data_IF_380410981788
#
_entry.id   IF_380410981788
#
_cell.length_a   1.000
_cell.length_b   1.000
_cell.length_c   1.000
_cell.angle_alpha   90.00
_cell.angle_beta   90.00
_cell.angle_gamma   90.00
#
_symmetry.space_group_name_H-M   'P 1'
#
loop_
_entity.id
_entity.type
_entity.pdbx_description
1 polymer ?
#
# COMPACT_ATOMS: atom_id res chain seq x y z
N UNK A 1 -10.92 3.78 -3.86
CA UNK A 1 -10.99 2.51 -3.63
C UNK A 1 -10.37 1.74 -4.44
N UNK A 2 -10.04 1.83 -6.06
CA UNK A 2 -9.93 0.97 -7.15
C UNK A 2 -8.46 1.72 -7.77
N UNK A 3 -7.95 2.19 -7.60
CA UNK A 3 -6.53 2.68 -8.54
C UNK A 3 -5.19 1.25 -7.80
N UNK A 4 -5.44 1.32 -7.18
CA UNK A 4 -4.24 0.33 -6.56
C UNK A 4 -4.51 -0.97 -7.25
N UNK A 5 -5.70 -1.42 -6.97
CA UNK A 5 -6.21 -2.76 -7.53
C UNK A 5 -5.94 -3.17 -9.20
N UNK A 6 -6.14 -1.68 -9.89
CA UNK A 6 -6.17 -1.59 -11.28
C UNK A 6 -4.31 -2.03 -11.22
N UNK A 7 -3.63 -0.98 -10.60
CA UNK A 7 -2.30 -0.88 -10.44
C UNK A 7 -1.59 -2.55 -10.75
N UNK A 8 -1.97 -3.04 -9.78
CA UNK A 8 -1.83 -4.76 -9.54
C UNK A 8 -2.44 -5.55 -11.16
N UNK A 9 -3.53 -5.51 -11.20
CA UNK A 9 -4.19 -6.38 -12.33
C UNK A 9 -3.25 -5.87 -13.55
N UNK A 10 -2.56 -4.84 -13.71
CA UNK A 10 -2.16 -4.36 -14.79
C UNK A 10 -0.62 -5.22 -14.94
N UNK A 11 0.13 -5.09 -13.94
CA UNK A 11 1.06 -5.95 -13.23
C UNK A 11 1.03 -7.33 -13.33
N UNK A 12 0.16 -8.19 -13.20
CA UNK A 12 -0.24 -9.13 -13.40
C UNK A 12 -0.55 -9.39 -14.68
N UNK A 13 -1.08 -8.57 -15.86
CA UNK A 13 -0.88 -8.88 -17.06
C UNK A 13 0.39 -9.04 -17.95
N UNK A 14 1.29 -8.21 -16.85
CA UNK A 14 2.71 -8.73 -17.32
C UNK A 14 3.53 -6.91 -17.56
N UNK A 15 2.87 -5.97 -17.41
CA UNK A 15 3.35 -4.68 -18.08
C UNK A 15 4.60 -4.74 -16.66
N UNK A 16 5.42 -3.71 -17.51
CA UNK A 16 6.75 -3.01 -16.79
C UNK A 16 6.25 -2.55 -15.29
N UNK A 17 6.94 -2.41 -14.05
CA UNK A 17 7.00 -2.13 -13.07
C UNK A 17 7.23 -0.15 -13.07
N UNK A 18 7.93 0.12 -13.83
CA UNK A 18 8.84 1.20 -13.96
C UNK A 18 7.17 2.08 -15.50
N UNK A 19 6.37 1.44 -16.02
CA UNK A 19 5.49 1.93 -16.98
C UNK A 19 4.79 2.58 -15.79
N UNK A 20 4.30 1.48 -15.60
CA UNK A 20 2.63 1.65 -14.30
C UNK A 20 2.89 2.41 -13.77
N UNK A 21 4.32 2.63 -12.89
CA UNK A 21 4.87 3.78 -11.48
C UNK A 21 4.30 4.91 -12.27
N UNK A 22 5.05 5.27 -13.44
CA UNK A 22 4.97 6.90 -14.00
C UNK A 22 2.91 7.45 -14.27
N UNK A 23 2.20 6.03 -14.73
CA UNK A 23 1.00 6.08 -15.19
C UNK A 23 0.35 6.44 -13.84
N UNK A 24 0.25 6.12 -12.64
CA UNK A 24 -0.06 5.85 -11.51
C UNK A 24 0.29 6.79 -10.70
N UNK A 25 1.19 7.59 -11.06
CA UNK A 25 2.18 8.85 -10.42
C UNK A 25 2.65 8.18 -9.25
N UNK A 26 2.75 6.96 -8.75
CA UNK A 26 3.76 6.47 -8.11
C UNK A 26 5.12 6.17 -7.87
N UNK A 27 5.58 6.71 -6.50
CA UNK A 27 6.94 6.33 -6.84
C UNK A 27 7.27 4.42 -7.12
N UNK A 28 8.38 4.18 -7.60
CA UNK A 28 8.33 2.68 -7.98
C UNK A 28 8.93 1.74 -6.15
N UNK A 29 9.37 2.64 -5.54
CA UNK A 29 9.51 1.74 -3.85
C UNK A 29 8.08 1.34 -3.46
N UNK A 30 7.13 2.48 -3.96
CA UNK A 30 5.65 1.94 -3.67
C UNK A 30 5.54 0.73 -4.24
N UNK A 31 6.16 0.97 -5.60
CA UNK A 31 5.12 -0.49 -6.34
C UNK A 31 5.59 -1.76 -6.00
N UNK A 32 6.93 -1.47 -5.62
CA UNK A 32 7.51 -2.69 -5.01
C UNK A 32 6.94 -3.14 -3.82
N UNK A 33 6.64 -2.19 -2.92
CA UNK A 33 5.76 -2.64 -1.70
C UNK A 33 4.69 -2.74 -1.73
N UNK A 34 3.82 -2.24 -2.89
CA UNK A 34 2.71 -3.23 -3.00
C UNK A 34 2.72 -4.55 -3.82
N UNK A 35 3.65 -4.80 -4.52
CA UNK A 35 3.87 -6.17 -4.78
C UNK A 35 4.14 -7.26 -4.36
N UNK A 36 4.96 -6.81 -3.34
CA UNK A 36 5.30 -7.26 -2.59
C UNK A 36 4.36 -8.14 -1.00
N UNK A 37 3.11 -7.38 -0.87
CA UNK A 37 2.19 -7.34 -0.16
C UNK A 37 0.82 -8.17 -0.54
N UNK A 38 1.22 -7.98 -2.34
CA UNK A 38 0.19 -8.65 -3.16
C UNK A 38 0.97 -10.24 -3.02
N UNK A 39 1.85 -11.04 -3.25
CA UNK A 39 2.41 -11.62 -2.81
C UNK A 39 2.53 -12.08 -1.70
N UNK A 40 2.72 -11.94 -0.28
CA UNK A 40 2.27 -12.36 0.82
C UNK A 40 0.89 -12.65 1.10
N UNK A 41 -0.19 -11.63 0.73
CA UNK A 41 -1.22 -11.60 1.23
C UNK A 41 -2.57 -11.52 0.24
N UNK A 42 -2.48 -12.03 -0.86
CA UNK A 42 -3.20 -11.25 -2.03
C UNK A 42 -3.80 -10.14 -2.34
N UNK A 43 -5.31 -10.13 -2.17
CA UNK A 43 -6.08 -8.81 -2.80
C UNK A 43 -6.11 -8.30 -1.14
N UNK A 44 -5.83 -9.24 -0.25
CA UNK A 44 -6.30 -8.15 1.24
C UNK A 44 -5.11 -7.41 1.37
N UNK A 45 -3.58 -7.39 0.69
CA UNK A 45 -2.39 -6.85 0.71
C UNK A 45 -2.76 -5.40 0.48
N UNK A 46 -3.46 -5.03 -0.44
CA UNK A 46 -4.47 -3.65 -1.12
C UNK A 46 -4.80 -3.06 -0.48
N UNK A 47 -5.74 -3.00 0.60
CA UNK A 47 -6.52 -2.44 0.78
C UNK A 47 -6.02 -1.40 2.29
N UNK A 48 -6.56 -0.47 2.43
CA UNK A 48 -5.73 0.75 3.13
C UNK A 48 -5.72 0.00 4.34
N UNK A 49 -4.27 -0.04 4.96
CA UNK A 49 -3.74 -0.19 6.34
C UNK A 49 -3.21 1.33 6.76
N UNK A 50 -3.67 0.97 8.38
CA UNK A 50 -3.46 2.52 8.91
C UNK A 50 -2.01 2.59 9.01
N UNK A 51 -1.37 3.87 8.77
CA UNK A 51 0.01 3.67 8.31
C UNK A 51 0.50 4.28 10.02
N UNK A 52 -0.49 3.90 11.12
CA UNK A 52 -0.53 4.59 12.41
C UNK A 52 0.93 3.79 12.89
N UNK A 53 1.74 3.98 13.40
CA UNK A 53 2.57 2.93 14.37
C UNK A 53 1.89 2.68 15.46
N UNK A 54 2.24 1.37 15.89
CA UNK A 54 1.11 0.74 17.01
C UNK A 54 1.78 1.17 18.32
N UNK A 55 2.67 2.03 18.39
CA UNK A 55 3.66 2.74 19.31
C UNK A 55 3.71 4.37 19.09
N UNK A 56 2.71 5.03 19.92
CA UNK A 56 2.95 6.18 20.20
C UNK A 56 3.53 7.10 21.63
N UNK A 57 4.59 7.19 21.57
CA UNK A 57 5.34 7.64 22.55
C UNK A 57 4.35 8.32 23.58
N UNK A 58 3.73 9.64 23.25
CA UNK A 58 3.04 10.66 23.65
C UNK A 58 1.35 10.39 23.85
N UNK A 59 1.16 9.64 23.66
CA UNK A 59 -0.16 9.26 23.80
C UNK A 59 -0.55 10.06 25.47
N UNK A 60 -1.20 10.22 25.25
CA UNK A 60 -1.72 11.57 26.97
C UNK A 60 -2.70 10.34 27.53
N UNK A 61 -2.43 9.93 28.82
CA UNK A 61 -3.19 9.20 29.59
C UNK A 61 -4.58 9.72 29.71
N UNK A 62 -6.05 8.86 29.47
CA UNK A 62 -7.17 9.31 28.98
C UNK A 62 -7.24 9.96 30.66
N UNK A 63 -8.04 11.44 30.68
CA UNK A 63 -8.32 12.01 31.76
C UNK A 63 -9.36 11.24 33.12
N UNK A 64 -8.96 10.72 33.78
CA UNK A 64 -10.01 9.89 34.90
C UNK A 64 -10.33 10.80 35.53
N UNK A 65 -11.76 10.90 35.65
CA UNK A 65 -12.73 11.93 36.25
C UNK A 65 -13.18 10.97 37.48
#
# INVERSE_FOLDING_TARGET
>A
MDERLRFVARLLEGEKMAALCREFDISRQTGHKFYKRYKDLGLQGLTDRSRRPYRQANRLPERVE
#
